data_IF_976386257308
#
_entry.id   IF_976386257308
#
_cell.length_a   1.000
_cell.length_b   1.000
_cell.length_c   1.000
_cell.angle_alpha   90.00
_cell.angle_beta   90.00
_cell.angle_gamma   90.00
#
_symmetry.space_group_name_H-M   'P 1'
#
loop_
_entity.id
_entity.type
_entity.pdbx_description
1 polymer ?
#
# COMPACT_ATOMS: atom_id res chain seq x y z
N UNK A 1 19.88 -21.01 -7.00
CA UNK A 1 18.61 -19.52 -7.41
C UNK A 1 19.88 -18.39 -6.95
N UNK A 2 20.39 -17.57 -7.80
CA UNK A 2 20.89 -16.31 -7.66
C UNK A 2 20.53 -15.56 -6.41
N UNK A 3 20.66 -15.52 -5.41
CA UNK A 3 20.18 -14.62 -4.45
C UNK A 3 21.11 -13.36 -4.01
N UNK A 4 20.86 -12.20 -4.43
CA UNK A 4 22.35 -11.04 -3.65
C UNK A 4 21.13 -10.18 -2.49
N UNK A 5 22.59 -10.28 -1.87
CA UNK A 5 22.17 -9.58 -0.58
C UNK A 5 22.44 -7.85 -0.73
N UNK A 6 21.43 -7.29 -0.19
CA UNK A 6 21.76 -5.57 -0.52
C UNK A 6 21.77 -5.36 1.34
N UNK A 7 22.55 -4.56 1.51
CA UNK A 7 23.26 -4.39 2.61
C UNK A 7 23.07 -2.56 2.84
N UNK A 8 21.88 -2.20 3.50
CA UNK A 8 22.15 -0.20 3.64
C UNK A 8 22.49 -0.20 4.95
N UNK A 9 23.27 0.96 5.07
CA UNK A 9 23.53 1.63 6.81
C UNK A 9 23.31 2.68 6.09
N UNK A 10 22.87 3.15 7.29
CA UNK A 10 22.55 4.99 7.59
C UNK A 10 23.06 5.59 9.16
N UNK A 11 23.61 6.17 8.62
CA UNK A 11 24.87 6.87 10.08
C UNK A 11 24.26 8.05 9.93
N UNK A 12 23.63 8.61 10.94
CA UNK A 12 23.17 10.36 10.83
C UNK A 12 24.81 11.30 10.84
N UNK A 13 25.95 10.60 11.38
CA UNK A 13 27.11 11.09 12.13
C UNK A 13 27.78 11.57 10.81
N UNK A 14 27.88 10.30 9.55
CA UNK A 14 28.58 10.64 8.16
C UNK A 14 27.12 11.71 7.81
N UNK A 15 26.53 12.26 8.06
CA UNK A 15 25.87 13.82 7.43
C UNK A 15 25.86 14.84 7.45
N UNK A 16 26.44 15.38 6.05
CA UNK A 16 26.31 16.65 6.67
C UNK A 16 24.92 17.82 6.81
N UNK A 17 25.21 18.88 7.79
CA UNK A 17 24.29 19.72 7.73
C UNK A 17 23.20 20.84 6.60
N UNK A 18 22.20 20.41 6.90
CA UNK A 18 21.43 20.86 5.98
C UNK A 18 20.30 20.34 5.30
N UNK A 19 19.20 20.81 4.47
CA UNK A 19 18.00 19.67 4.56
C UNK A 19 17.45 20.08 3.41
N UNK A 20 16.45 19.74 2.61
CA UNK A 20 15.78 19.54 1.82
C UNK A 20 14.09 19.52 1.98
N UNK A 21 13.30 20.24 0.88
CA UNK A 21 11.95 20.12 0.76
C UNK A 21 11.58 19.32 -1.04
N UNK A 22 11.30 18.56 -1.09
CA UNK A 22 10.58 18.07 -1.74
C UNK A 22 9.21 17.95 -2.89
N UNK A 23 8.64 18.10 -3.57
CA UNK A 23 7.42 17.78 -4.02
C UNK A 23 7.56 17.31 -5.65
N UNK A 24 6.58 16.04 -5.86
CA UNK A 24 6.69 15.81 -6.95
C UNK A 24 5.29 15.31 -7.46
N UNK A 25 4.83 15.86 -8.42
CA UNK A 25 3.76 15.00 -9.10
C UNK A 25 3.99 13.65 -9.87
N UNK A 26 2.40 13.61 -10.35
CA UNK A 26 3.04 12.82 -11.75
C UNK A 26 1.24 12.45 -12.47
N UNK A 27 1.22 11.44 -13.28
CA UNK A 27 -0.27 10.52 -13.31
C UNK A 27 -0.51 10.03 -12.65
N UNK A 28 -2.22 10.53 -13.27
CA UNK A 28 -3.09 9.75 -12.24
C UNK A 28 -3.34 10.00 -10.61
N UNK A 29 -3.09 11.30 -10.40
CA UNK A 29 -3.01 12.69 -9.45
C UNK A 29 -2.05 12.41 -8.29
N UNK A 30 -0.94 11.21 -8.97
CA UNK A 30 0.14 10.88 -7.92
C UNK A 30 0.67 12.55 -7.67
N UNK A 31 0.64 12.52 -5.95
CA UNK A 31 1.27 14.00 -5.30
C UNK A 31 2.29 13.51 -4.08
N UNK A 32 3.38 13.81 -4.05
CA UNK A 32 4.40 13.27 -2.88
C UNK A 32 5.25 14.81 -2.49
N UNK A 33 4.95 14.74 -1.20
CA UNK A 33 5.76 15.39 -0.41
C UNK A 33 6.75 14.84 0.27
N UNK A 34 8.31 15.21 0.49
CA UNK A 34 8.67 15.33 1.58
C UNK A 34 9.58 16.14 2.25
N UNK A 35 10.02 16.04 3.51
CA UNK A 35 11.02 16.67 3.75
C UNK A 35 12.25 16.21 4.64
N UNK A 36 13.66 16.12 4.48
CA UNK A 36 14.34 16.00 4.75
C UNK A 36 15.41 16.73 5.61
N UNK A 37 15.90 16.94 7.13
CA UNK A 37 16.76 17.90 7.78
C UNK A 37 17.88 16.64 8.39
N UNK A 38 19.12 17.36 8.43
CA UNK A 38 20.32 16.86 9.19
C UNK A 38 20.90 17.96 10.06
N UNK A 39 21.58 18.02 11.14
CA UNK A 39 22.06 18.41 12.09
C UNK A 39 23.71 18.92 11.43
N UNK A 40 24.07 17.69 10.70
CA UNK A 40 25.61 17.40 10.62
C UNK A 40 26.49 16.64 12.42
N UNK A 41 27.43 17.05 12.10
CA UNK A 41 28.04 16.11 13.71
C UNK A 41 28.71 17.53 14.00
N UNK A 42 28.01 18.00 15.76
CA UNK A 42 28.84 18.61 16.14
C UNK A 42 30.03 18.54 16.66
N UNK A 43 30.45 19.45 17.48
CA UNK A 43 31.68 19.43 18.84
C UNK A 43 32.05 17.97 19.54
N UNK A 44 31.04 17.97 20.05
CA UNK A 44 30.45 16.82 20.95
C UNK A 44 30.86 15.49 20.22
N UNK A 45 30.46 15.64 19.06
CA UNK A 45 30.23 14.47 18.07
C UNK A 45 28.63 13.54 17.82
N UNK A 46 27.88 14.65 18.34
CA UNK A 46 26.03 14.33 17.96
C UNK A 46 25.89 14.62 16.64
N UNK A 47 24.91 13.70 16.23
CA UNK A 47 24.45 14.00 14.58
C UNK A 47 23.13 13.71 14.68
N UNK A 48 21.82 14.45 14.17
CA UNK A 48 20.41 13.73 13.92
C UNK A 48 19.92 14.12 13.15
N UNK A 49 19.17 12.70 11.92
CA UNK A 49 18.71 13.31 10.67
C UNK A 49 17.05 13.01 10.82
N UNK A 50 16.40 13.70 10.33
CA UNK A 50 14.60 13.39 9.72
C UNK A 50 14.65 13.30 8.57
N UNK A 51 13.79 12.48 8.73
CA UNK A 51 12.60 11.94 7.24
C UNK A 51 11.11 12.09 7.11
N UNK A 52 10.70 13.11 6.28
CA UNK A 52 9.34 12.81 6.76
C UNK A 52 8.75 12.90 5.60
N UNK A 53 7.51 12.09 4.71
CA UNK A 53 6.84 12.32 3.86
C UNK A 53 5.54 11.62 3.61
N UNK A 54 4.70 12.29 2.89
CA UNK A 54 3.56 11.58 2.50
C UNK A 54 3.12 11.75 0.99
N UNK A 55 2.48 10.76 0.25
CA UNK A 55 2.82 10.39 -0.80
C UNK A 55 0.68 10.24 -1.12
N UNK A 56 0.03 10.19 -2.09
CA UNK A 56 -1.23 9.81 -2.46
C UNK A 56 -1.05 9.63 -3.84
N UNK A 57 -2.44 9.16 -4.67
CA UNK A 57 -2.90 9.05 -6.09
C UNK A 57 -4.12 8.05 -6.46
N UNK A 58 -4.25 8.12 -7.24
CA UNK A 58 -5.33 7.54 -7.83
C UNK A 58 -5.17 5.91 -8.31
N UNK A 59 -3.68 6.00 -8.83
CA UNK A 59 -3.25 4.55 -9.27
C UNK A 59 -3.41 4.36 -10.90
N UNK A 60 -3.02 3.90 -11.86
CA UNK A 60 -3.44 3.95 -13.28
C UNK A 60 -4.27 3.30 -13.55
N UNK A 61 -4.93 2.44 -12.62
CA UNK A 61 -6.06 1.28 -12.85
C UNK A 61 -6.75 1.64 -12.02
N UNK A 62 -7.85 1.97 -12.06
CA UNK A 62 -9.30 2.83 -11.88
C UNK A 62 -9.77 1.69 -10.49
N UNK A 63 -10.15 2.68 -9.54
CA UNK A 63 -10.37 2.26 -8.28
C UNK A 63 -9.29 1.58 -7.60
N UNK A 64 -8.10 2.02 -7.89
CA UNK A 64 -6.88 1.49 -6.82
C UNK A 64 -5.95 2.96 -6.19
N UNK A 65 -6.92 3.80 -5.67
CA UNK A 65 -6.21 4.81 -4.60
C UNK A 65 -5.29 4.02 -3.70
N UNK A 66 -4.31 5.30 -3.46
CA UNK A 66 -3.68 4.68 -2.28
C UNK A 66 -2.85 5.74 -1.52
N UNK A 67 -2.82 5.97 -0.51
CA UNK A 67 -1.84 6.89 0.42
C UNK A 67 -1.05 6.45 1.18
N UNK A 68 0.30 7.02 1.18
CA UNK A 68 1.10 6.72 2.95
C UNK A 68 1.92 7.84 3.01
N UNK A 69 3.21 7.37 3.99
CA UNK A 69 3.80 8.18 4.91
C UNK A 69 4.92 7.09 5.02
N UNK A 70 5.97 7.83 5.23
CA UNK A 70 7.33 7.82 5.44
C UNK A 70 7.72 8.32 6.78
N UNK A 71 8.90 7.38 7.63
CA UNK A 71 9.28 8.71 8.65
C UNK A 71 10.52 7.60 8.73
N UNK A 72 11.65 8.87 8.97
CA UNK A 72 13.37 8.40 9.76
C UNK A 72 13.15 9.25 10.40
N UNK A 73 13.97 8.63 11.95
CA UNK A 73 14.74 10.03 12.87
C UNK A 73 15.91 8.48 12.92
N UNK A 74 17.03 9.15 13.18
CA UNK A 74 18.75 9.05 13.63
C UNK A 74 18.93 9.95 14.31
N UNK A 75 19.93 9.08 15.79
CA UNK A 75 20.35 9.77 16.51
C UNK A 75 21.73 8.90 15.94
N UNK A 76 23.24 9.84 16.13
CA UNK A 76 24.37 9.19 16.31
C UNK A 76 25.37 9.94 16.75
N UNK A 77 25.87 8.98 17.71
CA UNK A 77 27.76 9.80 18.70
C UNK A 77 28.49 8.95 18.12
N UNK A 78 29.67 9.93 17.78
CA UNK A 78 31.01 9.26 17.00
C UNK A 78 32.20 10.81 17.46
N UNK A 79 32.10 10.99 18.40
CA UNK A 79 33.34 11.88 19.13
C UNK A 79 34.24 11.59 18.25
N UNK A 80 35.53 13.02 18.04
CA UNK A 80 36.62 12.62 17.38
C UNK A 80 37.53 12.20 18.21
N UNK A 81 38.16 11.36 17.78
CA UNK A 81 39.62 10.65 18.85
C UNK A 81 38.77 9.51 19.83
N UNK A 82 37.41 9.28 19.90
CA UNK A 82 36.62 7.93 20.27
C UNK A 82 37.20 7.02 19.82
N UNK A 83 37.14 5.50 20.24
CA UNK A 83 37.23 4.57 19.91
C UNK A 83 35.62 3.77 19.45
N UNK A 84 34.68 4.45 19.94
CA UNK A 84 32.90 3.81 19.90
C UNK A 84 32.13 4.58 19.30
N UNK A 85 31.60 4.36 18.48
CA UNK A 85 30.43 5.26 17.73
C UNK A 85 29.17 4.45 17.76
N UNK A 86 27.94 4.75 17.87
CA UNK A 86 26.74 4.34 18.43
C UNK A 86 26.05 5.31 17.63
N UNK A 87 25.05 4.34 17.02
CA UNK A 87 23.97 4.75 16.32
C UNK A 87 22.75 4.09 16.25
N UNK A 88 21.16 5.30 16.57
CA UNK A 88 19.94 4.72 16.57
C UNK A 88 19.38 5.04 15.36
N UNK A 89 18.59 4.31 15.08
CA UNK A 89 17.61 4.50 14.16
C UNK A 89 16.23 4.02 14.58
N UNK A 90 15.07 4.53 14.01
CA UNK A 90 13.34 4.74 13.80
C UNK A 90 13.18 4.25 12.59
N UNK A 91 12.74 3.94 12.07
CA UNK A 91 11.84 4.07 10.71
C UNK A 91 10.42 3.56 10.45
N UNK A 92 9.66 4.14 9.86
CA UNK A 92 8.75 2.71 9.03
C UNK A 92 8.25 3.81 7.46
N UNK A 93 7.37 2.66 7.11
CA UNK A 93 6.20 3.22 5.82
C UNK A 93 4.94 2.81 6.01
N UNK A 94 4.12 3.71 6.82
CA UNK A 94 3.10 3.42 6.67
C UNK A 94 1.92 3.27 5.62
N UNK A 95 1.36 2.59 5.13
CA UNK A 95 0.18 2.66 3.66
C UNK A 95 -0.78 2.66 3.83
N UNK A 96 -1.56 2.58 2.60
CA UNK A 96 -3.06 1.86 2.54
C UNK A 96 -3.23 2.27 0.84
N UNK A 97 -3.60 1.23 -0.03
CA UNK A 97 -3.99 1.02 -0.87
C UNK A 97 -5.51 -0.27 -1.44
N UNK A 98 -6.08 0.88 -2.57
CA UNK A 98 -6.87 -0.56 -2.84
C UNK A 98 -5.84 -1.26 -4.02
N UNK A 99 -6.76 -2.52 -4.34
CA UNK A 99 -5.66 -3.53 -5.11
C UNK A 99 -6.93 -3.88 -6.32
N UNK A 100 -6.33 -4.28 -7.29
CA UNK A 100 -6.63 -4.99 -8.86
C UNK A 100 -6.26 -6.41 -8.27
N UNK A 101 -6.32 -7.42 -7.65
CA UNK A 101 -6.04 -8.93 -7.41
C UNK A 101 -6.30 -10.27 -7.47
N UNK A 102 -8.05 -9.98 -8.71
CA UNK A 102 -8.54 -10.88 -8.84
C UNK A 102 -8.16 -11.74 -10.13
N UNK A 103 -8.23 -12.77 -10.25
CA UNK A 103 -7.52 -13.60 -11.44
C UNK A 103 -8.75 -13.22 -12.27
N UNK A 104 -9.17 -12.86 -13.70
CA UNK A 104 -10.02 -12.46 -14.85
C UNK A 104 -9.42 -12.92 -16.39
N UNK A 105 -10.30 -13.20 -16.99
CA UNK A 105 -9.92 -13.67 -17.89
C UNK A 105 -9.45 -12.28 -19.06
N UNK A 106 -8.60 -12.26 -20.13
CA UNK A 106 -8.58 -11.30 -20.89
C UNK A 106 -9.77 -10.89 -21.89
N UNK A 107 -10.69 -11.72 -22.08
CA UNK A 107 -12.15 -11.51 -22.74
C UNK A 107 -12.86 -10.51 -21.71
N UNK A 108 -12.56 -10.51 -20.17
CA UNK A 108 -13.58 -9.56 -19.47
C UNK A 108 -13.04 -8.32 -19.36
N UNK A 109 -11.19 -8.22 -19.76
CA UNK A 109 -10.71 -6.50 -20.39
C UNK A 109 -10.82 -6.38 -21.39
N UNK A 110 -11.48 -7.41 -22.57
CA UNK A 110 -12.18 -6.51 -23.83
C UNK A 110 -13.68 -6.38 -23.79
N UNK A 111 -14.43 -7.19 -22.93
CA UNK A 111 -15.43 -7.06 -22.63
C UNK A 111 -15.84 -5.58 -21.37
N UNK A 112 -14.68 -4.84 -20.95
CA UNK A 112 -15.27 -3.66 -19.98
C UNK A 112 -14.20 -2.61 -20.51
N UNK A 113 -14.66 -1.95 -21.92
CA UNK A 113 -13.90 -1.20 -22.29
C UNK A 113 -14.64 0.17 -22.01
N UNK A 114 -15.97 0.26 -21.41
CA UNK A 114 -16.78 1.64 -20.78
C UNK A 114 -16.68 2.87 -21.54
N UNK A 115 -16.92 3.69 -20.93
CA UNK A 115 -16.75 5.62 -21.72
C UNK A 115 -15.46 5.37 -22.67
N UNK A 116 -14.49 4.70 -22.95
CA UNK A 116 -13.20 4.93 -23.36
C UNK A 116 -13.34 4.95 -25.01
N UNK A 117 -13.36 6.68 -24.94
CA UNK A 117 -13.18 6.74 -26.59
C UNK A 117 -12.54 6.50 -27.56
N UNK A 118 -11.00 5.86 -26.92
CA UNK A 118 -9.61 5.40 -27.10
C UNK A 118 -9.57 3.70 -27.51
N UNK A 119 -10.97 3.03 -27.41
CA UNK A 119 -11.05 1.70 -27.39
C UNK A 119 -11.85 1.51 -28.54
N UNK A 120 -11.41 0.29 -29.02
CA UNK A 120 -12.04 0.00 -29.72
C UNK A 120 -12.63 -1.38 -29.23
N UNK A 121 -13.57 -2.36 -29.50
CA UNK A 121 -14.75 -3.06 -29.41
C UNK A 121 -13.45 -4.58 -29.58
N UNK A 122 -13.09 -5.23 -28.80
CA UNK A 122 -12.23 -6.35 -29.10
C UNK A 122 -10.85 -5.47 -28.27
N UNK A 123 -10.63 -4.53 -27.88
CA UNK A 123 -9.64 -4.21 -27.44
C UNK A 123 -9.28 -4.62 -25.42
N UNK A 124 -7.90 -4.82 -25.18
CA UNK A 124 -8.17 -4.54 -23.82
C UNK A 124 -7.78 -3.20 -22.93
N UNK A 125 -8.93 -3.36 -22.20
CA UNK A 125 -8.82 -2.36 -20.99
C UNK A 125 -8.50 -2.61 -19.92
N UNK A 126 -7.34 -1.92 -19.86
CA UNK A 126 -6.02 -2.00 -18.77
C UNK A 126 -6.22 -1.57 -17.59
N UNK A 127 -6.95 -0.31 -17.82
CA UNK A 127 -7.10 -0.04 -16.36
C UNK A 127 -8.62 -0.36 -15.59
N UNK A 128 -9.26 -1.17 -16.19
CA UNK A 128 -10.27 -1.54 -15.79
C UNK A 128 -10.00 -2.47 -14.80
N UNK A 129 -10.68 -2.69 -13.47
CA UNK A 129 -10.26 -3.05 -12.23
C UNK A 129 -11.59 -3.30 -11.57
N UNK A 130 -11.64 -5.31 -11.53
CA UNK A 130 -12.67 -6.39 -11.06
C UNK A 130 -13.41 -6.17 -9.98
N UNK A 131 -12.58 -5.45 -8.99
CA UNK A 131 -12.65 -5.39 -7.70
C UNK A 131 -13.49 -3.90 -7.66
N UNK A 132 -13.34 -2.91 -8.33
CA UNK A 132 -13.54 -1.67 -8.37
C UNK A 132 -14.90 -1.28 -8.65
N UNK A 133 -15.37 -0.40 -8.38
CA UNK A 133 -16.94 0.26 -8.69
C UNK A 133 -17.00 1.56 -7.93
N UNK A 134 -18.41 2.10 -7.48
CA UNK A 134 -18.65 3.13 -6.95
C UNK A 134 -19.23 2.69 -5.68
N UNK A 135 -19.26 3.50 -4.59
CA UNK A 135 -20.08 3.35 -3.16
C UNK A 135 -20.09 4.87 -2.46
N UNK A 136 -21.35 5.20 -2.90
CA UNK A 136 -21.74 6.81 -2.44
C UNK A 136 -21.19 7.66 -3.09
N UNK A 137 -21.14 7.65 -4.26
CA UNK A 137 -20.71 8.27 -5.68
C UNK A 137 -19.50 8.66 -5.38
N UNK A 138 -18.47 7.71 -4.87
CA UNK A 138 -16.71 7.95 -5.08
C UNK A 138 -16.08 6.61 -5.59
N UNK A 139 -15.35 6.69 -5.95
CA UNK A 139 -14.74 5.38 -6.61
C UNK A 139 -14.31 4.50 -5.21
N UNK A 140 -14.56 3.47 -4.93
CA UNK A 140 -14.33 2.24 -4.49
C UNK A 140 -14.01 0.77 -4.82
N UNK A 141 -12.97 0.16 -3.89
CA UNK A 141 -12.39 -1.45 -4.12
C UNK A 141 -12.54 -2.02 -3.19
N UNK A 142 -13.63 -3.10 -3.26
CA UNK A 142 -13.03 -4.05 -2.45
C UNK A 142 -12.47 -4.64 -1.65
N UNK A 143 -11.13 -4.86 -2.09
CA UNK A 143 -9.75 -5.04 -2.02
C UNK A 143 -8.53 -3.91 -1.33
N UNK A 144 -8.57 -4.10 -0.65
CA UNK A 144 -7.92 -2.49 0.50
C UNK A 144 -6.46 -3.42 0.98
N UNK A 145 -5.38 -3.12 0.93
CA UNK A 145 -4.44 -3.44 1.75
C UNK A 145 -4.10 -2.26 2.44
N UNK A 146 -3.43 -2.24 3.89
CA UNK A 146 -3.04 -1.25 4.59
C UNK A 146 -1.73 -1.72 5.92
N UNK A 147 -0.70 -1.35 5.91
CA UNK A 147 0.32 -1.69 6.87
C UNK A 147 1.37 -0.87 7.31
N UNK A 148 1.24 -0.84 8.49
CA UNK A 148 2.55 -0.59 9.35
C UNK A 148 3.42 -0.75 9.75
N UNK A 149 4.73 -1.11 9.55
CA UNK A 149 5.49 -1.91 10.30
C UNK A 149 7.15 -1.27 10.54
N UNK A 150 7.17 -0.24 12.03
CA UNK A 150 8.22 0.96 12.09
C UNK A 150 9.17 -0.43 12.50
N UNK A 151 10.28 -0.36 12.58
CA UNK A 151 11.56 -0.30 12.54
C UNK A 151 12.59 0.65 13.45
N UNK A 152 13.05 -0.62 14.42
CA UNK A 152 13.95 0.56 15.52
C UNK A 152 15.07 0.36 15.33
N UNK A 153 16.87 0.29 15.30
CA UNK A 153 17.96 -0.27 15.24
C UNK A 153 19.04 0.85 16.00
N UNK A 154 19.57 -0.72 16.84
CA UNK A 154 20.80 0.47 17.55
C UNK A 154 22.08 -0.39 16.76
N UNK A 155 23.22 0.41 16.34
CA UNK A 155 24.52 -0.03 16.16
C UNK A 155 25.98 0.56 16.59
N UNK A 156 26.64 -0.30 17.17
CA UNK A 156 27.32 0.09 18.47
C UNK A 156 28.98 -0.70 17.66
N UNK A 157 29.80 0.35 17.48
CA UNK A 157 30.89 -0.09 16.93
C UNK A 157 32.22 0.37 17.48
N UNK A 158 32.36 -0.38 18.09
CA UNK A 158 33.84 -0.52 18.84
C UNK A 158 35.23 -0.65 18.47
N UNK A 159 36.03 0.12 18.35
CA UNK A 159 37.47 -0.25 17.87
C UNK A 159 38.31 -0.32 19.26
N UNK A 160 38.23 -1.98 19.35
CA UNK A 160 39.17 -2.65 20.19
C UNK A 160 40.79 -2.08 20.22
N UNK A 161 41.14 -2.42 19.16
CA UNK A 161 42.43 -2.23 18.86
C UNK A 161 42.76 -1.62 17.10
N UNK A 162 44.09 -1.24 16.85
CA UNK A 162 44.50 -1.26 15.33
C UNK A 162 43.64 -2.14 14.68
N UNK A 163 43.95 -3.83 15.13
CA UNK A 163 43.48 -4.79 14.27
C UNK A 163 42.30 -5.38 14.67
N UNK A 164 41.57 -4.79 15.58
CA UNK A 164 40.60 -5.26 16.27
C UNK A 164 39.23 -4.57 15.98
N UNK A 165 38.20 -4.98 15.31
CA UNK A 165 36.82 -4.24 15.52
C UNK A 165 35.82 -4.87 15.83
N UNK A 166 34.97 -5.08 17.36
CA UNK A 166 33.86 -5.16 17.78
C UNK A 166 32.15 -4.47 17.14
N UNK A 167 31.31 -4.95 16.02
CA UNK A 167 30.25 -4.64 15.94
C UNK A 167 28.97 -4.99 16.30
N UNK A 168 28.47 -4.32 17.10
CA UNK A 168 26.89 -4.97 17.18
C UNK A 168 26.04 -4.21 16.13
N UNK A 169 24.98 -5.03 16.35
CA UNK A 169 23.69 -4.60 15.87
C UNK A 169 22.44 -5.20 16.71
N UNK A 170 21.62 -4.01 16.96
CA UNK A 170 20.12 -4.55 17.82
C UNK A 170 19.13 -4.05 17.03
N UNK A 171 18.17 -5.23 16.69
CA UNK A 171 16.95 -4.14 15.96
C UNK A 171 15.27 -4.99 16.85
N UNK A 172 14.70 -4.28 16.41
CA UNK A 172 13.02 -4.90 17.01
C UNK A 172 12.38 -3.91 16.09
N UNK A 173 11.13 -4.68 15.84
CA UNK A 173 9.74 -4.28 14.87
C UNK A 173 8.79 -4.50 15.42
N UNK A 174 7.82 -4.48 15.08
CA UNK A 174 6.27 -4.32 15.83
C UNK A 174 5.37 -4.07 14.36
N UNK A 175 4.89 -4.66 13.31
CA UNK A 175 3.83 -4.72 12.45
C UNK A 175 2.73 -4.77 12.44
N UNK A 176 2.01 -4.01 12.14
CA UNK A 176 0.39 -3.80 11.55
C UNK A 176 0.28 -3.72 10.55
N UNK A 177 -0.85 -4.57 10.01
CA UNK A 177 -1.29 -4.50 8.60
C UNK A 177 -2.81 -5.71 8.29
N UNK A 178 -3.43 -5.21 7.26
CA UNK A 178 -4.62 -6.58 6.85
C UNK A 178 -4.64 -6.05 5.59
N UNK A 179 -5.57 -6.88 5.16
CA UNK A 179 -6.48 -6.76 4.07
C UNK A 179 -8.50 -6.94 4.46
N UNK A 180 -8.64 -6.19 2.98
CA UNK A 180 -10.28 -6.63 2.85
C UNK A 180 -10.34 -7.27 1.88
N UNK A 181 -11.75 -7.78 1.83
CA UNK A 181 -12.28 -8.62 1.18
C UNK A 181 -13.66 -8.89 1.29
N UNK A 182 -14.45 -9.90 0.55
CA UNK A 182 -15.70 -10.17 0.77
C UNK A 182 -15.49 -11.20 1.63
N UNK A 183 -16.99 -11.45 2.73
CA UNK A 183 -16.55 -12.39 3.82
C UNK A 183 -18.18 -13.09 3.79
N UNK A 184 -17.78 -14.46 3.96
CA UNK A 184 -18.94 -15.02 3.70
C UNK A 184 -19.50 -15.46 2.21
N UNK A 185 -20.83 -15.81 2.43
CA UNK A 185 -21.89 -16.24 1.66
C UNK A 185 -22.93 -15.14 1.35
N UNK A 186 -22.50 -13.84 1.10
CA UNK A 186 -22.83 -12.12 1.21
C UNK A 186 -24.09 -12.45 0.30
N UNK A 187 -24.86 -13.11 -0.02
CA UNK A 187 -25.86 -13.00 -0.72
C UNK A 187 -26.85 -14.41 -0.93
N UNK A 188 -27.97 -14.32 -1.21
CA UNK A 188 -29.27 -14.97 -0.93
C UNK A 188 -29.06 -15.86 -2.35
N UNK A 189 -29.00 -16.79 -1.35
CA UNK A 189 -30.26 -18.03 -2.18
C UNK A 189 -29.18 -18.89 -3.43
N UNK A 190 -28.16 -18.23 -3.95
CA UNK A 190 -27.59 -18.84 -5.12
C UNK A 190 -25.78 -17.76 -4.79
N UNK A 191 -25.02 -19.10 -5.02
CA UNK A 191 -23.62 -18.84 -5.16
C UNK A 191 -23.38 -17.70 -6.50
N UNK A 192 -24.54 -17.37 -7.37
CA UNK A 192 -24.18 -16.84 -8.46
C UNK A 192 -24.64 -15.37 -8.12
N UNK A 193 -25.14 -15.07 -7.19
CA UNK A 193 -26.29 -13.35 -7.20
C UNK A 193 -25.61 -12.47 -6.66
N UNK A 194 -24.31 -12.16 -6.52
CA UNK A 194 -23.41 -11.16 -5.96
C UNK A 194 -22.40 -11.21 -5.56
N UNK A 195 -21.47 -12.49 -6.06
CA UNK A 195 -20.11 -11.99 -5.46
C UNK A 195 -19.05 -11.28 -6.97
N UNK A 196 -18.80 -10.47 -6.63
CA UNK A 196 -18.23 -9.79 -7.60
C UNK A 196 -16.79 -10.41 -8.56
N UNK A 197 -16.48 -11.76 -7.52
CA UNK A 197 -15.31 -12.04 -8.06
C UNK A 197 -14.79 -13.40 -8.57
N UNK A 198 -16.00 -14.01 -8.76
CA UNK A 198 -15.96 -15.13 -9.78
C UNK A 198 -16.13 -14.98 -11.29
N UNK A 199 -15.41 -15.82 -11.35
CA UNK A 199 -14.87 -15.94 -13.39
C UNK A 199 -16.49 -15.87 -13.92
N UNK A 200 -17.48 -16.47 -13.37
CA UNK A 200 -18.40 -16.80 -14.25
C UNK A 200 -19.77 -16.20 -13.78
N UNK A 201 -19.49 -15.08 -12.87
CA UNK A 201 -20.57 -14.36 -12.67
C UNK A 201 -20.33 -12.78 -13.20
N UNK A 202 -19.32 -12.52 -14.45
CA UNK A 202 -19.52 -11.79 -15.22
C UNK A 202 -20.24 -11.75 -16.39
N UNK A 203 -20.71 -13.12 -17.05
CA UNK A 203 -21.60 -13.38 -17.95
C UNK A 203 -23.24 -13.43 -17.27
N UNK A 204 -22.93 -13.68 -16.03
CA UNK A 204 -24.21 -13.88 -14.61
C UNK A 204 -25.70 -12.85 -15.16
N UNK A 205 -24.46 -11.64 -14.85
CA UNK A 205 -25.07 -10.23 -14.26
C UNK A 205 -25.35 -9.90 -15.78
N UNK A 206 -24.48 -9.60 -16.75
CA UNK A 206 -25.53 -9.39 -18.12
C UNK A 206 -26.62 -9.63 -18.49
N UNK A 207 -26.87 -10.82 -18.83
CA UNK A 207 -27.91 -11.71 -19.28
C UNK A 207 -29.34 -11.25 -18.39
N UNK A 208 -29.45 -11.15 -17.51
CA UNK A 208 -30.47 -10.97 -16.43
C UNK A 208 -30.94 -9.84 -15.44
N UNK A 209 -29.63 -8.82 -16.51
CA UNK A 209 -30.41 -7.22 -15.74
C UNK A 209 -29.95 -7.40 -13.43
N UNK A 210 -29.83 -8.16 -13.32
CA UNK A 210 -30.01 -9.07 -11.64
C UNK A 210 -28.27 -7.95 -10.98
N UNK A 211 -27.41 -8.45 -12.11
CA UNK A 211 -25.90 -7.87 -11.10
C UNK A 211 -26.06 -6.48 -10.44
N UNK A 212 -24.91 -6.46 -9.45
CA UNK A 212 -24.50 -5.06 -8.97
C UNK A 212 -23.05 -4.36 -9.81
N UNK A 213 -22.89 -5.30 -10.90
CA UNK A 213 -21.99 -4.65 -11.95
C UNK A 213 -22.76 -3.51 -13.28
N UNK A 214 -22.42 -2.56 -13.48
CA UNK A 214 -22.68 -2.16 -14.82
C UNK A 214 -22.21 -2.71 -16.04
N UNK A 215 -22.88 -3.07 -17.01
CA UNK A 215 -22.83 -4.17 -18.07
C UNK A 215 -21.54 -3.41 -19.11
N UNK A 216 -21.42 -2.11 -19.10
CA UNK A 216 -20.81 -1.13 -20.05
C UNK A 216 -19.25 -0.66 -19.48
N UNK A 217 -19.06 -0.21 -18.24
CA UNK A 217 -18.21 -0.09 -17.99
C UNK A 217 -17.45 -1.20 -16.55
N UNK A 218 -18.21 -2.22 -16.50
CA UNK A 218 -17.96 -3.27 -15.35
C UNK A 218 -17.63 -2.74 -13.84
N UNK A 219 -17.83 -1.51 -13.68
CA UNK A 219 -17.40 -1.02 -12.16
C UNK A 219 -18.87 -1.61 -11.37
N UNK A 220 -18.54 -1.87 -10.15
CA UNK A 220 -19.46 -2.75 -9.39
C UNK A 220 -20.45 -1.07 -8.71
N UNK A 221 -21.73 -1.71 -8.85
CA UNK A 221 -22.58 -0.58 -7.61
C UNK A 221 -22.44 -1.03 -6.36
N UNK A 222 -21.51 -1.11 -5.45
CA UNK A 222 -21.99 -1.32 -4.07
C UNK A 222 -23.06 -0.61 -3.22
N UNK A 223 -23.38 0.18 -3.75
CA UNK A 223 -24.73 1.11 -2.93
C UNK A 223 -25.59 -0.20 -3.57
N UNK A 224 -25.99 -0.74 -4.47
CA UNK A 224 -27.09 -1.92 -5.06
C UNK A 224 -26.26 -2.77 -3.89
N UNK A 225 -25.53 -3.26 -3.67
CA UNK A 225 -25.11 -4.40 -2.79
C UNK A 225 -25.89 -4.18 -1.22
N UNK A 226 -24.94 -2.96 -0.96
CA UNK A 226 -25.47 -2.59 0.48
C UNK A 226 -27.05 -2.66 0.85
N UNK A 227 -27.39 -1.69 -0.51
CA UNK A 227 -29.02 -2.31 -0.24
C UNK A 227 -29.78 -3.15 -0.04
N UNK A 228 -29.12 -4.24 -1.21
CA UNK A 228 -29.48 -5.69 -1.43
C UNK A 228 -29.30 -6.28 0.37
N UNK A 229 -28.40 -5.82 0.73
CA UNK A 229 -27.93 -7.03 1.86
C UNK A 229 -28.56 -6.24 3.15
N UNK A 230 -29.46 -4.84 3.32
CA UNK A 230 -29.76 -4.34 4.05
C UNK A 230 -31.26 -4.31 3.93
N UNK A 231 -31.70 -5.00 3.24
CA UNK A 231 -33.50 -5.43 2.62
C UNK A 231 -33.43 -6.94 3.04
N UNK A 232 -32.44 -7.37 3.26
CA UNK A 232 -32.05 -9.08 3.22
C UNK A 232 -33.44 -9.55 4.42
N UNK A 233 -33.85 -10.15 4.65
CA UNK A 233 -34.45 -10.81 5.41
C UNK A 233 -34.29 -12.43 5.90
N UNK A 234 -33.29 -13.11 5.05
CA UNK A 234 -32.68 -14.22 5.20
C UNK A 234 -31.52 -13.84 6.03
N UNK A 235 -31.80 -14.28 7.70
CA UNK A 235 -30.49 -13.58 8.58
C UNK A 235 -29.78 -14.72 8.50
N UNK A 236 -28.20 -14.30 8.51
CA UNK A 236 -26.76 -14.81 8.49
C UNK A 236 -26.60 -15.98 9.50
N UNK A 237 -26.68 -17.28 8.92
CA UNK A 237 -27.12 -18.31 10.08
C UNK A 237 -25.39 -18.58 9.74
N UNK A 238 -24.23 -18.23 9.43
CA UNK A 238 -23.15 -18.45 9.11
C UNK A 238 -22.42 -18.73 10.51
N UNK A 239 -21.20 -19.16 11.08
CA UNK A 239 -20.89 -19.06 12.63
C UNK A 239 -19.29 -17.84 12.52
N UNK A 240 -19.72 -17.44 13.03
CA UNK A 240 -18.41 -16.17 13.41
C UNK A 240 -17.31 -16.51 14.52
N UNK A 241 -17.12 -17.91 14.64
CA UNK A 241 -15.98 -18.06 15.14
C UNK A 241 -14.87 -17.98 14.57
N UNK A 242 -13.93 -17.28 14.56
CA UNK A 242 -12.40 -17.13 14.05
C UNK A 242 -12.13 -16.13 14.76
#
# INVERSE_FOLDING_TARGET
SVGGTVSIYTKAADKKAGGSLTQMAGNDGYFKTSAVWNSGKNKSGWATSFLLSRWLGNGYINSTAGEGYNYFAAVGYAPEGSDHSLNFTFLGAGQQHHQRDVWVSIRDYQNFHGDRDDLETGDINRRWNSNGGMLNGEEFSMRRNFYNKPLATFNWDWKISDNLKLVTSLYGSAGRGGGTGPRGNNYRGSATDILPFRKDLTEHYLEDGKGARDSITGAIDFDAIVAANQSSTDGYTGDISG
#
